data_IF_092329377091
#
_entry.id   IF_092329377091
#
_cell.length_a   1.000
_cell.length_b   1.000
_cell.length_c   1.000
_cell.angle_alpha   90.00
_cell.angle_beta   90.00
_cell.angle_gamma   90.00
#
_symmetry.space_group_name_H-M   'P 1'
#
loop_
_entity.id
_entity.type
_entity.pdbx_description
1 polymer ?
#
# COMPACT_ATOMS: atom_id res chain seq x y z
N UNK A 1 -4.24 10.10 -5.27
CA UNK A 1 -4.82 11.44 -6.03
C UNK A 1 -3.88 12.33 -6.39
N UNK A 2 -4.32 12.78 -7.42
CA UNK A 2 -3.78 14.49 -7.88
C UNK A 2 -4.69 15.32 -7.35
N UNK A 3 -3.85 16.01 -6.55
CA UNK A 3 -4.76 16.99 -5.58
C UNK A 3 -4.02 18.31 -6.05
N UNK A 4 -4.74 19.52 -5.14
CA UNK A 4 -4.01 20.98 -5.06
C UNK A 4 -3.95 20.96 -3.58
N UNK A 5 -2.89 21.81 -2.89
CA UNK A 5 -2.28 22.59 -2.02
C UNK A 5 -3.11 23.74 -2.09
N UNK A 6 -4.35 23.48 -0.46
CA UNK A 6 -5.33 24.47 -0.32
C UNK A 6 -4.55 25.94 0.24
N UNK A 7 -3.71 25.55 1.43
CA UNK A 7 -2.90 26.38 2.40
C UNK A 7 -1.88 25.10 3.16
N UNK A 8 -0.47 25.83 2.69
CA UNK A 8 0.66 25.95 3.51
C UNK A 8 0.37 26.57 4.72
N UNK A 9 0.63 26.04 6.37
CA UNK A 9 1.00 26.31 7.44
C UNK A 9 2.29 26.12 8.08
N UNK A 10 2.91 27.11 7.90
CA UNK A 10 4.70 27.04 8.51
C UNK A 10 4.26 26.53 9.84
N UNK A 11 3.58 27.42 10.67
CA UNK A 11 3.36 26.58 12.10
C UNK A 11 3.30 25.34 12.95
N UNK A 12 2.71 24.63 11.76
CA UNK A 12 2.31 23.01 11.91
C UNK A 12 3.72 22.36 11.29
N UNK A 13 4.24 22.83 10.03
CA UNK A 13 4.85 22.42 9.36
C UNK A 13 4.02 21.80 8.23
N UNK A 14 2.98 21.44 7.26
CA UNK A 14 1.73 20.94 7.32
C UNK A 14 1.52 21.75 6.17
N UNK A 15 0.76 21.28 5.22
CA UNK A 15 -0.15 21.57 4.43
C UNK A 15 -1.45 21.21 4.50
N UNK A 16 -2.30 21.93 3.95
CA UNK A 16 -4.08 20.82 3.44
C UNK A 16 -4.17 21.19 2.33
N UNK A 17 -4.26 20.03 1.92
CA UNK A 17 -4.38 19.35 0.38
C UNK A 17 -5.82 18.98 -0.11
N UNK A 18 -6.75 19.39 -0.98
CA UNK A 18 -8.04 19.29 -1.39
C UNK A 18 -7.95 17.66 -1.89
N UNK A 19 -8.26 16.32 -1.63
CA UNK A 19 -8.56 15.34 -1.68
C UNK A 19 -10.05 14.74 -2.28
N UNK A 20 -10.86 15.92 -2.27
CA UNK A 20 -12.42 15.34 -2.64
C UNK A 20 -12.86 14.87 -1.81
N UNK A 21 -12.61 14.95 -0.29
CA UNK A 21 -13.26 14.33 1.10
C UNK A 21 -13.71 15.56 1.42
N UNK A 22 -14.80 15.94 1.79
CA UNK A 22 -15.58 16.67 3.10
C UNK A 22 -14.51 18.18 4.18
N UNK A 23 -13.32 16.64 4.27
CA UNK A 23 -12.25 17.70 4.98
C UNK A 23 -11.02 17.49 4.14
N UNK A 24 -10.28 18.75 3.77
CA UNK A 24 -8.95 18.52 3.45
C UNK A 24 -7.73 17.43 4.19
N UNK A 25 -7.05 16.84 3.15
CA UNK A 25 -6.15 15.98 3.82
C UNK A 25 -5.03 16.58 4.55
N UNK A 26 -4.28 16.60 5.67
CA UNK A 26 -3.89 16.69 6.00
C UNK A 26 -1.79 15.96 5.94
N UNK A 27 -1.07 17.07 5.65
CA UNK A 27 0.26 16.97 4.69
C UNK A 27 1.24 17.33 5.76
N UNK A 28 1.77 16.23 6.87
CA UNK A 28 2.80 17.06 7.28
C UNK A 28 4.27 17.03 7.03
N UNK A 29 5.44 17.72 7.11
CA UNK A 29 6.44 18.04 6.25
C UNK A 29 7.12 16.33 6.12
N UNK A 30 7.18 15.75 7.19
CA UNK A 30 7.57 14.52 7.30
C UNK A 30 7.17 13.33 6.29
N UNK A 31 5.93 13.58 5.64
CA UNK A 31 5.44 13.00 5.03
C UNK A 31 5.46 13.02 3.68
N UNK A 32 6.45 14.12 3.38
CA UNK A 32 6.88 14.65 2.01
C UNK A 32 7.45 13.83 1.07
N UNK A 33 8.13 12.89 2.12
CA UNK A 33 9.17 12.26 1.36
C UNK A 33 10.18 13.17 0.69
N UNK A 34 11.97 12.61 0.69
CA UNK A 34 12.98 12.68 0.83
C UNK A 34 12.96 13.65 -1.04
N UNK A 35 12.14 12.62 -1.86
CA UNK A 35 12.19 13.22 -3.13
C UNK A 35 11.23 14.23 -4.14
N UNK A 36 10.37 14.70 -3.25
CA UNK A 36 9.03 15.38 -3.44
C UNK A 36 9.77 15.96 -4.22
N UNK A 37 10.85 17.43 -4.60
CA UNK A 37 11.14 17.52 -5.89
C UNK A 37 11.09 17.60 -6.79
N UNK A 38 11.21 15.57 -6.83
CA UNK A 38 11.48 15.26 -8.08
C UNK A 38 10.17 15.01 -8.75
N UNK A 39 9.40 14.62 -7.83
CA UNK A 39 8.00 14.63 -7.96
C UNK A 39 6.66 15.67 -8.56
N UNK A 40 7.22 16.61 -7.74
CA UNK A 40 6.57 18.12 -8.39
C UNK A 40 7.31 18.68 -9.60
N UNK A 41 8.35 18.44 -10.20
CA UNK A 41 9.20 18.40 -11.57
C UNK A 41 8.77 17.46 -11.85
N UNK A 42 8.07 16.39 -11.88
CA UNK A 42 7.44 14.94 -12.81
C UNK A 42 5.84 15.28 -13.33
N UNK A 43 5.21 15.43 -11.98
CA UNK A 43 3.44 16.43 -12.24
C UNK A 43 4.25 17.33 -13.04
N UNK A 44 4.67 18.19 -13.15
CA UNK A 44 5.07 19.67 -13.89
C UNK A 44 5.05 19.39 -15.19
N UNK A 45 5.73 18.40 -15.74
CA UNK A 45 6.41 18.00 -17.05
C UNK A 45 5.19 16.81 -18.31
N UNK A 46 4.69 15.97 -16.83
CA UNK A 46 3.81 15.37 -17.62
C UNK A 46 2.38 15.96 -17.76
N UNK A 47 2.06 17.08 -16.91
CA UNK A 47 0.72 17.86 -16.97
C UNK A 47 0.61 18.70 -17.60
N UNK A 48 1.77 19.00 -18.56
CA UNK A 48 1.28 20.00 -19.26
C UNK A 48 2.48 18.74 -20.86
N UNK A 49 2.58 18.24 -20.88
CA UNK A 49 2.34 17.25 -22.02
C UNK A 49 4.14 17.29 -22.31
N UNK A 50 4.82 17.82 -21.49
CA UNK A 50 6.70 17.77 -21.76
C UNK A 50 7.31 16.79 -21.83
N UNK A 51 6.51 15.62 -20.94
CA UNK A 51 7.02 13.72 -20.52
C UNK A 51 6.07 13.38 -20.83
N UNK A 52 6.58 12.59 -21.85
CA UNK A 52 5.92 11.50 -22.38
C UNK A 52 6.16 10.15 -21.69
N UNK A 53 7.70 10.03 -21.75
CA UNK A 53 8.14 8.53 -21.20
C UNK A 53 8.15 8.93 -19.72
N UNK A 54 7.58 7.60 -18.82
CA UNK A 54 7.25 7.47 -17.69
C UNK A 54 7.80 6.77 -17.15
N UNK A 55 9.01 6.10 -17.71
CA UNK A 55 9.90 4.85 -17.23
C UNK A 55 10.67 5.44 -16.31
N UNK A 56 11.16 7.04 -16.06
CA UNK A 56 11.93 7.21 -15.20
C UNK A 56 13.48 7.30 -15.69
N UNK A 57 13.58 6.60 -16.84
CA UNK A 57 15.66 5.92 -17.07
C UNK A 57 15.99 7.49 -17.80
N UNK A 58 15.48 8.02 -18.00
CA UNK A 58 16.31 9.70 -18.27
C UNK A 58 15.36 10.77 -18.04
N UNK A 59 15.11 10.73 -16.70
CA UNK A 59 14.43 11.43 -15.79
C UNK A 59 15.56 12.09 -15.19
N UNK A 60 15.65 13.86 -14.36
CA UNK A 60 17.05 14.20 -14.05
C UNK A 60 16.19 14.00 -12.59
N UNK A 61 16.56 13.39 -11.59
CA UNK A 61 15.93 13.45 -10.24
C UNK A 61 16.67 14.23 -9.38
N UNK A 62 15.96 15.10 -9.01
CA UNK A 62 16.25 16.68 -7.85
C UNK A 62 16.81 16.04 -7.05
N UNK A 63 17.84 17.16 -6.05
CA UNK A 63 18.48 16.47 -4.43
C UNK A 63 17.20 16.18 -3.13
N UNK A 64 17.40 15.30 -2.94
CA UNK A 64 16.52 15.28 -1.74
C UNK A 64 16.48 16.37 -0.85
N UNK A 65 15.31 16.62 -0.13
CA UNK A 65 14.79 17.80 0.54
C UNK A 65 15.58 17.32 1.92
N UNK A 66 16.19 18.35 3.07
CA UNK A 66 16.70 17.86 4.07
C UNK A 66 15.41 17.92 5.11
N UNK A 67 15.72 16.78 6.12
CA UNK A 67 14.93 16.50 7.11
C UNK A 67 14.34 17.15 7.82
N UNK A 68 15.02 18.41 8.16
CA UNK A 68 14.68 18.99 9.16
C UNK A 68 13.98 20.80 8.11
N UNK A 69 13.74 20.61 7.20
CA UNK A 69 13.21 21.16 6.66
C UNK A 69 11.70 22.23 6.87
N UNK A 70 11.22 23.26 5.79
CA UNK A 70 9.92 23.55 6.25
C UNK A 70 8.92 23.55 5.08
N UNK A 71 7.56 23.37 5.35
CA UNK A 71 7.18 23.25 4.20
C UNK A 71 6.73 24.03 3.23
N UNK A 72 6.59 25.58 3.84
CA UNK A 72 6.61 26.65 2.96
C UNK A 72 7.77 26.83 2.06
N UNK A 73 8.90 26.33 2.24
CA UNK A 73 10.61 25.87 1.25
C UNK A 73 9.74 25.35 0.14
N UNK A 74 9.30 24.29 0.33
CA UNK A 74 9.06 23.19 -0.60
C UNK A 74 7.14 23.34 -1.94
N UNK A 75 6.99 23.63 -1.19
CA UNK A 75 5.54 23.50 -1.14
C UNK A 75 5.04 25.06 -1.43
N UNK A 76 3.58 25.61 -2.69
CA UNK A 76 3.28 26.21 -2.48
C UNK A 76 1.70 26.05 -2.34
N UNK A 77 0.95 27.41 -2.29
CA UNK A 77 -0.94 27.23 -2.51
C UNK A 77 -1.13 27.08 -4.05
N UNK A 78 -1.97 26.21 -4.32
CA UNK A 78 -2.28 26.24 -5.50
C UNK A 78 -1.66 25.20 -6.74
N UNK A 79 -0.85 24.74 -5.80
CA UNK A 79 0.10 23.81 -6.78
C UNK A 79 -0.38 22.52 -6.43
N UNK A 80 -0.16 21.69 -7.73
CA UNK A 80 -0.53 20.23 -8.10
C UNK A 80 0.18 19.18 -7.10
N UNK A 81 -0.48 18.49 -6.81
CA UNK A 81 0.44 17.22 -5.99
C UNK A 81 0.01 16.07 -6.24
N UNK A 82 0.73 15.01 -6.07
CA UNK A 82 0.34 13.64 -6.33
C UNK A 82 0.60 13.44 -4.59
N UNK A 83 -1.07 12.81 -4.20
CA UNK A 83 -0.30 11.98 -2.94
C UNK A 83 -1.41 10.39 -2.91
N UNK A 84 -0.94 9.58 -1.74
CA UNK A 84 -1.26 8.90 -1.10
C UNK A 84 -1.79 9.57 -0.13
N UNK A 85 -3.01 8.12 0.45
CA UNK A 85 -4.18 8.07 1.31
C UNK A 85 -2.99 7.53 2.31
N UNK A 86 -2.88 7.84 3.94
CA UNK A 86 -2.08 6.50 4.82
C UNK A 86 -3.33 6.29 5.66
N UNK A 87 -4.59 6.87 6.28
CA UNK A 87 -5.31 6.82 6.95
C UNK A 87 -6.77 7.75 6.50
N UNK A 88 -7.45 6.95 6.43
CA UNK A 88 -8.83 7.28 5.99
C UNK A 88 -9.25 8.08 7.05
N UNK A 89 -10.29 9.71 6.52
CA UNK A 89 -11.21 10.14 7.68
C UNK A 89 -11.54 9.26 9.10
N UNK A 90 -11.09 10.09 10.08
CA UNK A 90 -12.19 9.88 10.95
C UNK A 90 -12.47 10.68 11.76
N UNK A 91 -14.10 10.48 12.31
CA UNK A 91 -14.80 11.28 13.22
C UNK A 91 -14.79 12.87 12.04
N UNK A 92 -14.20 14.10 12.84
CA UNK A 92 -13.87 15.41 12.60
C UNK A 92 -12.56 15.75 11.73
N UNK A 93 -12.02 14.53 11.60
CA UNK A 93 -10.54 14.91 11.13
C UNK A 93 -10.91 14.74 9.82
N UNK A 94 -10.12 15.41 8.47
CA UNK A 94 -9.66 15.23 7.23
C UNK A 94 -8.63 14.08 7.08
N UNK A 95 -8.77 12.69 5.70
CA UNK A 95 -7.48 11.61 5.70
C UNK A 95 -6.14 12.74 6.22
N UNK A 96 -5.12 11.45 6.76
CA UNK A 96 -3.59 11.83 6.82
C UNK A 96 -3.51 11.35 5.33
N UNK A 97 -2.75 12.10 4.83
CA UNK A 97 -1.90 11.93 3.21
C UNK A 97 -0.50 11.91 3.16
N UNK A 98 0.15 10.66 2.48
CA UNK A 98 1.77 11.20 2.52
C UNK A 98 1.44 11.68 0.65
N UNK A 99 3.16 12.40 0.62
CA UNK A 99 3.58 12.17 -1.22
C UNK A 99 4.42 11.48 -1.51
N UNK A 100 5.38 10.39 0.16
CA UNK A 100 6.19 9.76 -0.43
C UNK A 100 5.72 8.25 -0.90
N UNK A 101 6.01 8.34 -2.38
CA UNK A 101 4.79 7.58 -3.09
C UNK A 101 5.59 6.22 -2.74
N UNK A 102 4.59 4.78 -3.32
CA UNK A 102 4.92 3.75 -3.02
C UNK A 102 3.90 2.75 -3.48
N UNK A 103 4.32 2.09 -4.32
CA UNK A 103 3.29 0.88 -5.33
C UNK A 103 3.72 -0.39 -4.57
N UNK A 104 2.80 -0.87 -3.65
CA UNK A 104 3.32 -2.35 -2.77
C UNK A 104 2.64 -3.59 -4.15
N UNK A 105 3.42 -4.45 -4.57
CA UNK A 105 3.20 -5.80 -5.33
C UNK A 105 3.26 -7.27 -4.09
N UNK A 106 3.56 -7.96 -4.38
CA UNK A 106 3.12 -9.29 -3.38
C UNK A 106 4.50 -9.55 -2.76
N UNK A 107 5.85 -9.63 -3.82
CA UNK A 107 7.10 -10.28 -3.57
C UNK A 107 7.85 -8.17 -3.18
N UNK A 108 7.57 -7.17 -3.75
CA UNK A 108 8.50 -6.01 -4.24
C UNK A 108 7.41 -5.04 -3.84
N UNK A 109 7.67 -3.56 -3.05
CA UNK A 109 6.97 -2.32 -3.30
C UNK A 109 8.15 -1.36 -4.27
N UNK A 110 7.65 -0.40 -5.14
CA UNK A 110 8.15 0.12 -6.08
C UNK A 110 8.11 1.52 -5.37
N UNK A 111 9.18 2.40 -5.36
CA UNK A 111 9.38 3.36 -5.06
C UNK A 111 9.82 4.09 -5.88
N UNK A 112 9.43 5.37 -6.89
CA UNK A 112 9.47 6.18 -7.51
C UNK A 112 10.76 6.94 -7.63
N UNK A 113 11.38 7.78 -8.04
CA UNK A 113 12.50 8.66 -8.11
C UNK A 113 13.60 7.93 -6.71
N UNK A 114 13.68 7.00 -6.81
CA UNK A 114 14.88 6.71 -5.76
C UNK A 114 15.87 5.25 -6.60
N UNK A 115 16.62 4.98 -6.00
CA UNK A 115 18.05 4.13 -6.81
C UNK A 115 17.91 3.08 -5.66
N UNK A 116 17.28 3.01 -4.53
CA UNK A 116 17.52 2.51 -3.24
C UNK A 116 17.16 1.01 -3.56
N UNK A 117 17.76 -0.10 -3.36
CA UNK A 117 17.74 -1.48 -3.33
C UNK A 117 17.29 -1.74 -1.41
N UNK A 118 16.33 -2.28 -1.15
CA UNK A 118 16.08 -2.30 0.45
C UNK A 118 15.70 -3.97 0.55
N UNK A 119 16.03 -4.94 1.74
CA UNK A 119 15.21 -6.17 2.01
C UNK A 119 14.94 -5.88 3.40
N UNK A 120 13.48 -6.18 3.26
CA UNK A 120 12.85 -6.47 4.69
C UNK A 120 13.95 -7.11 5.72
N UNK A 121 13.95 -6.68 7.12
CA UNK A 121 14.82 -6.66 7.99
C UNK A 121 14.32 -8.14 8.68
N UNK A 122 12.67 -8.66 8.46
CA UNK A 122 12.41 -10.01 8.97
C UNK A 122 12.50 -11.19 8.08
N UNK A 123 13.87 -11.24 7.33
CA UNK A 123 14.16 -12.05 6.72
C UNK A 123 15.47 -12.43 7.66
N UNK A 124 15.53 -13.67 8.00
CA UNK A 124 17.06 -13.42 9.21
C UNK A 124 18.11 -14.01 8.50
N UNK A 125 18.21 -15.04 7.16
CA UNK A 125 19.33 -15.60 6.53
C UNK A 125 19.76 -14.04 6.16
N UNK A 126 21.36 -13.80 6.38
CA UNK A 126 22.55 -13.02 5.64
C UNK A 126 21.91 -13.07 4.18
N UNK A 127 22.62 -14.63 4.01
CA UNK A 127 22.70 -15.25 2.19
C UNK A 127 21.65 -14.48 1.07
N UNK A 128 20.26 -15.06 1.93
CA UNK A 128 19.20 -14.85 1.35
C UNK A 128 18.90 -13.44 0.88
N UNK A 129 19.29 -12.51 2.04
CA UNK A 129 19.24 -11.15 1.82
C UNK A 129 20.19 -10.69 0.80
N UNK A 130 21.34 -10.95 0.51
CA UNK A 130 22.49 -10.42 -0.13
C UNK A 130 21.84 -11.69 -1.84
N UNK A 131 20.97 -12.86 -1.94
CA UNK A 131 20.70 -13.18 -3.10
C UNK A 131 19.60 -12.49 -3.59
N UNK A 132 18.66 -11.86 -2.95
CA UNK A 132 17.60 -11.11 -3.17
C UNK A 132 18.01 -9.84 -3.69
N UNK A 133 18.67 -9.35 -3.10
CA UNK A 133 19.40 -7.95 -3.57
C UNK A 133 19.86 -8.15 -4.73
N UNK A 134 21.01 -9.05 -4.99
CA UNK A 134 21.41 -8.99 -6.04
C UNK A 134 20.57 -9.37 -7.28
N UNK A 135 19.35 -10.46 -7.03
CA UNK A 135 18.45 -10.20 -8.12
C UNK A 135 17.65 -9.32 -8.49
N UNK A 136 17.04 -8.70 -7.37
CA UNK A 136 16.33 -7.08 -7.91
C UNK A 136 17.14 -6.11 -8.31
N UNK A 137 18.66 -6.29 -8.21
CA UNK A 137 19.47 -4.92 -8.98
C UNK A 137 19.60 -5.46 -10.00
N UNK A 138 19.25 -6.56 -10.87
CA UNK A 138 19.81 -7.03 -12.03
C UNK A 138 18.61 -6.44 -12.53
N UNK A 139 17.35 -6.60 -12.04
CA UNK A 139 15.95 -6.53 -12.49
C UNK A 139 15.47 -5.03 -12.74
N UNK A 140 16.19 -4.29 -11.76
CA UNK A 140 14.93 -3.08 -11.65
C UNK A 140 15.31 -1.73 -12.56
N UNK A 141 14.21 -1.40 -12.96
CA UNK A 141 14.16 0.12 -13.91
C UNK A 141 15.36 1.25 -13.33
N UNK A 142 15.92 1.57 -14.16
CA UNK A 142 16.71 3.14 -13.57
C UNK A 142 15.50 3.96 -13.09
N UNK A 143 15.81 4.68 -11.93
CA UNK A 143 15.10 6.11 -12.00
C UNK A 143 13.63 4.99 -10.57
N UNK A 144 13.92 3.98 -10.12
CA UNK A 144 12.80 3.51 -9.13
C UNK A 144 13.58 2.66 -7.84
N UNK A 145 13.61 3.09 -6.84
CA UNK A 145 13.71 2.12 -5.68
C UNK A 145 13.38 0.80 -5.63
N UNK A 146 13.24 -0.05 -5.27
CA UNK A 146 12.98 -1.11 -4.36
C UNK A 146 13.23 -1.64 -2.67
N UNK A 147 11.57 -2.09 -2.66
CA UNK A 147 12.04 -2.77 -0.92
C UNK A 147 11.29 -4.69 -1.04
N UNK A 148 12.26 -5.14 -0.77
CA UNK A 148 11.99 -6.77 -0.70
C UNK A 148 11.22 -6.70 0.01
N UNK A 149 9.94 -7.54 0.11
CA UNK A 149 9.30 -7.71 0.85
C UNK A 149 9.17 -9.17 1.68
N UNK A 150 8.83 -9.71 2.76
CA UNK A 150 9.19 -11.07 3.18
C UNK A 150 9.01 -12.10 2.72
N UNK A 151 7.94 -11.97 1.81
CA UNK A 151 6.69 -12.98 1.41
C UNK A 151 7.90 -13.49 0.10
N UNK A 152 8.72 -12.90 0.14
CA UNK A 152 9.89 -12.94 -1.12
C UNK A 152 11.11 -13.79 -1.00
N UNK A 153 11.31 -14.61 0.15
CA UNK A 153 12.04 -15.23 0.55
C UNK A 153 12.04 -16.89 -0.35
N UNK A 154 12.95 -17.36 -0.67
CA UNK A 154 12.89 -18.37 -1.56
C UNK A 154 13.00 -17.86 -3.51
N UNK A 155 11.92 -17.26 -3.58
CA UNK A 155 11.39 -16.66 -4.65
C UNK A 155 12.19 -16.87 -5.63
N UNK A 156 12.08 -17.13 -6.73
CA UNK A 156 13.18 -17.09 -8.03
C UNK A 156 13.00 -15.77 -9.07
N UNK A 157 13.76 -15.40 -9.62
CA UNK A 157 13.94 -14.08 -10.47
C UNK A 157 12.59 -13.86 -11.21
N UNK A 158 11.96 -15.11 -11.84
CA UNK A 158 11.14 -14.91 -13.04
C UNK A 158 10.10 -13.82 -12.24
N UNK A 159 9.51 -14.46 -11.18
CA UNK A 159 8.45 -14.24 -10.01
C UNK A 159 8.58 -12.86 -10.01
N UNK A 160 10.01 -12.54 -9.26
CA UNK A 160 9.93 -11.00 -9.21
C UNK A 160 10.22 -9.95 -9.89
N UNK A 161 10.72 -10.59 -11.47
CA UNK A 161 10.76 -9.56 -12.58
C UNK A 161 9.09 -9.26 -12.79
N UNK A 162 8.09 -10.69 -12.79
CA UNK A 162 6.80 -10.58 -13.18
C UNK A 162 6.11 -9.63 -12.23
N UNK A 163 6.41 -9.41 -11.01
CA UNK A 163 5.82 -8.41 -9.91
C UNK A 163 5.95 -6.91 -10.37
N UNK A 164 7.49 -6.95 -10.60
CA UNK A 164 8.14 -5.69 -11.06
C UNK A 164 7.13 -4.81 -12.19
N UNK A 165 7.00 -5.81 -12.75
CA UNK A 165 6.60 -5.65 -14.03
C UNK A 165 5.03 -4.85 -14.21
N UNK A 166 4.23 -5.82 -13.44
CA UNK A 166 3.09 -5.62 -13.18
C UNK A 166 3.21 -3.92 -12.35
N UNK A 167 3.89 -3.74 -11.58
CA UNK A 167 4.10 -2.54 -10.72
C UNK A 167 4.24 -1.05 -11.80
N UNK A 168 5.51 -1.33 -12.58
CA UNK A 168 5.81 -0.30 -13.64
C UNK A 168 4.66 -0.25 -14.80
N UNK A 169 3.90 -1.07 -14.67
CA UNK A 169 2.62 -0.80 -15.51
C UNK A 169 1.79 -0.05 -15.10
N UNK A 170 1.04 -0.53 -13.59
CA UNK A 170 0.09 0.25 -13.05
C UNK A 170 0.97 1.69 -12.56
N UNK A 171 1.93 1.80 -12.53
CA UNK A 171 2.70 3.74 -12.56
C UNK A 171 2.78 3.78 -14.16
N UNK A 172 2.81 3.41 -14.96
CA UNK A 172 2.66 3.58 -16.42
C UNK A 172 1.57 4.14 -16.57
N UNK A 173 0.40 3.56 -16.37
CA UNK A 173 -0.70 3.74 -16.01
C UNK A 173 -1.93 4.78 -15.59
N UNK A 174 -0.89 5.15 -14.03
CA UNK A 174 -1.30 6.12 -13.70
C UNK A 174 -0.81 7.57 -13.91
N UNK A 175 0.18 7.55 -14.49
CA UNK A 175 1.18 8.53 -15.58
C UNK A 175 0.10 9.04 -16.04
N UNK A 176 -0.18 8.31 -17.10
CA UNK A 176 -1.00 8.48 -18.58
C UNK A 176 -2.64 9.03 -18.11
N UNK A 177 -3.00 9.34 -16.89
CA UNK A 177 -3.93 10.08 -15.99
C UNK A 177 -3.42 11.53 -15.54
N UNK A 178 -1.85 11.67 -15.19
CA UNK A 178 -1.50 12.95 -14.73
C UNK A 178 -1.42 14.52 -16.18
N UNK A 179 -1.85 13.25 -17.27
CA UNK A 179 -1.79 14.68 -18.69
C UNK A 179 -3.07 15.32 -18.23
N UNK A 180 -2.92 16.87 -17.88
CA UNK A 180 -4.24 17.91 -18.37
C UNK A 180 -5.51 16.97 -16.93
N UNK A 181 -4.82 17.05 -16.03
CA UNK A 181 -5.66 16.54 -14.68
C UNK A 181 -6.50 17.54 -14.30
N UNK A 182 -8.00 16.88 -13.95
CA UNK A 182 -8.74 17.11 -13.31
C UNK A 182 -8.19 17.18 -11.66
N UNK A 183 -8.65 18.25 -10.38
CA UNK A 183 -8.21 18.28 -9.17
C UNK A 183 -9.17 18.69 -8.61
N UNK A 184 -9.59 17.16 -7.59
CA UNK A 184 -9.03 16.26 -7.38
C UNK A 184 -9.54 15.22 -8.08
N UNK A 185 -8.47 14.45 -7.93
CA UNK A 185 -8.86 13.27 -9.56
C UNK A 185 -8.34 11.80 -8.71
N UNK A 186 -8.73 11.06 -8.12
CA UNK A 186 -8.17 9.10 -7.77
C UNK A 186 -7.49 9.33 -9.04
N UNK A 187 -6.37 8.96 -9.08
CA UNK A 187 -5.44 8.16 -10.74
C UNK A 187 -4.90 7.14 -10.01
N UNK A 188 -5.04 6.50 -9.51
CA UNK A 188 -4.65 4.99 -8.52
C UNK A 188 -5.37 4.55 -7.58
N UNK A 189 -6.53 3.67 -7.81
CA UNK A 189 -6.52 2.66 -6.50
C UNK A 189 -5.92 1.44 -6.12
N UNK A 190 -5.87 1.40 -4.58
CA UNK A 190 -5.55 -0.03 -4.05
C UNK A 190 -6.15 -0.91 -4.75
N UNK A 191 -6.03 -2.18 -4.48
CA UNK A 191 -6.62 -3.30 -5.14
C UNK A 191 -7.89 -3.07 -3.56
N UNK A 192 -9.17 -3.76 -3.95
CA UNK A 192 -10.31 -4.01 -2.57
C UNK A 192 -9.56 -4.93 -1.25
N UNK A 193 -10.02 -4.80 -0.01
CA UNK A 193 -9.29 -5.13 1.24
C UNK A 193 -9.37 -6.58 1.05
N UNK A 194 -10.23 -7.41 0.57
CA UNK A 194 -9.77 -8.85 0.33
C UNK A 194 -8.44 -8.94 -0.40
N UNK A 195 -8.33 -8.58 -1.90
CA UNK A 195 -7.20 -8.93 -2.28
C UNK A 195 -6.12 -7.88 -2.05
N UNK A 196 -5.84 -7.18 -1.40
CA UNK A 196 -5.30 -6.51 -0.72
C UNK A 196 -4.43 -7.42 0.57
N UNK A 197 -5.37 -8.05 1.03
CA UNK A 197 -5.27 -8.75 1.93
C UNK A 197 -4.49 -10.22 2.04
N UNK A 198 -4.96 -10.67 0.68
CA UNK A 198 -4.95 -11.77 0.11
C UNK A 198 -3.29 -12.14 -0.64
N UNK A 199 -2.66 -10.31 -1.09
CA UNK A 199 -1.79 -10.07 -1.54
C UNK A 199 -0.36 -10.14 -0.51
N UNK A 200 -0.99 -10.46 0.90
CA UNK A 200 0.39 -9.84 1.66
C UNK A 200 0.26 -11.23 2.23
N UNK A 201 -0.67 -11.90 2.39
CA UNK A 201 -0.73 -13.13 3.92
C UNK A 201 -0.79 -15.09 2.91
N UNK A 202 -1.32 -14.85 1.25
CA UNK A 202 -1.51 -16.08 0.41
C UNK A 202 -0.34 -16.75 0.46
N UNK A 203 -0.20 -17.55 0.50
CA UNK A 203 1.04 -18.85 0.80
C UNK A 203 0.62 -19.82 0.37
N UNK A 204 1.57 -20.67 0.14
CA UNK A 204 1.80 -22.55 -0.72
C UNK A 204 0.21 -23.09 0.83
N UNK A 205 0.20 -22.66 1.81
CA UNK A 205 -0.81 -23.56 2.79
C UNK A 205 -2.07 -23.23 2.90
N UNK A 206 -2.35 -22.44 1.59
CA UNK A 206 -3.92 -22.21 1.62
C UNK A 206 -4.30 -23.11 0.68
N UNK A 207 -5.41 -23.75 1.34
CA UNK A 207 -6.28 -24.64 1.28
C UNK A 207 -7.51 -24.73 0.18
N UNK A 208 -8.36 -23.55 0.49
CA UNK A 208 -9.64 -23.11 0.44
C UNK A 208 -9.69 -21.21 0.63
N UNK A 209 -10.47 -21.20 -0.41
CA UNK A 209 -11.08 -19.42 -0.27
C UNK A 209 -12.55 -19.45 -0.22
N UNK A 210 -13.23 -19.37 0.68
CA UNK A 210 -14.34 -19.32 0.23
C UNK A 210 -15.18 -17.80 0.67
N UNK A 211 -15.89 -17.35 -0.36
CA UNK A 211 -16.64 -16.41 -0.40
C UNK A 211 -17.99 -16.37 -0.79
N UNK A 212 -19.21 -15.45 0.08
CA UNK A 212 -20.34 -15.50 -0.15
C UNK A 212 -20.63 -14.46 -1.23
N UNK A 213 -20.23 -13.74 -1.28
CA UNK A 213 -20.80 -12.41 -2.63
C UNK A 213 -20.03 -12.69 -3.80
N UNK A 214 -20.73 -12.78 -4.69
CA UNK A 214 -20.59 -13.05 -6.13
C UNK A 214 -19.42 -12.11 -6.98
N UNK A 215 -19.68 -11.12 -6.75
CA UNK A 215 -18.54 -9.92 -6.90
C UNK A 215 -17.62 -9.94 -6.65
N UNK A 216 -17.31 -10.15 -5.26
CA UNK A 216 -16.00 -10.16 -4.60
C UNK A 216 -15.47 -11.80 -5.05
N UNK A 217 -15.76 -12.94 -5.09
CA UNK A 217 -15.92 -13.90 -5.61
C UNK A 217 -15.21 -14.04 -7.05
N UNK A 218 -15.72 -13.43 -7.54
CA UNK A 218 -14.49 -12.90 -9.34
C UNK A 218 -13.61 -12.48 -8.97
N UNK A 219 -13.48 -11.09 -7.98
CA UNK A 219 -12.31 -10.24 -8.46
C UNK A 219 -11.62 -11.33 -7.69
N UNK A 220 -11.75 -11.82 -6.26
CA UNK A 220 -10.50 -12.98 -5.74
C UNK A 220 -10.08 -13.86 -6.72
N UNK A 221 -10.89 -14.45 -7.46
CA UNK A 221 -10.78 -15.73 -8.53
C UNK A 221 -9.52 -14.86 -9.38
N UNK A 222 -9.98 -13.88 -9.94
CA UNK A 222 -9.40 -12.94 -11.14
C UNK A 222 -7.94 -12.61 -10.54
N UNK A 223 -7.61 -12.40 -8.97
CA UNK A 223 -6.67 -12.02 -8.57
C UNK A 223 -5.67 -13.37 -8.51
N UNK A 224 -5.89 -14.29 -7.56
CA UNK A 224 -5.34 -15.32 -7.47
C UNK A 224 -5.02 -16.17 -8.98
N UNK A 225 -6.05 -15.93 -10.10
CA UNK A 225 -5.58 -16.50 -11.54
C UNK A 225 -4.64 -16.04 -11.78
N UNK A 226 -4.12 -14.56 -11.46
CA UNK A 226 -2.89 -13.90 -11.74
C UNK A 226 -1.53 -14.15 -11.07
N UNK A 227 -2.22 -14.13 -9.44
CA UNK A 227 -0.64 -14.78 -8.69
C UNK A 227 -0.26 -16.02 -8.74
N UNK A 228 -0.90 -16.81 -9.02
CA UNK A 228 -0.87 -18.21 -8.51
C UNK A 228 -1.88 -19.27 -9.43
N UNK A 229 -1.93 -19.20 -10.88
CA UNK A 229 -2.64 -19.87 -11.70
C UNK A 229 -2.97 -21.26 -11.50
N UNK A 230 -2.27 -21.99 -10.83
CA UNK A 230 -2.60 -23.52 -10.03
C UNK A 230 -3.43 -23.77 -9.37
N UNK A 231 -3.40 -22.60 -8.32
CA UNK A 231 -4.59 -22.90 -7.17
C UNK A 231 -5.62 -21.63 -6.95
N UNK A 232 -6.31 -21.26 -8.73
CA UNK A 232 -7.35 -20.73 -9.09
C UNK A 232 -8.64 -20.93 -8.23
N UNK A 233 -8.67 -22.73 -8.50
CA UNK A 233 -9.50 -24.11 -8.18
C UNK A 233 -10.10 -23.89 -6.45
N UNK A 234 -9.15 -23.23 -5.54
CA UNK A 234 -9.32 -23.10 -4.13
C UNK A 234 -10.59 -22.06 -4.11
N UNK A 235 -10.33 -21.30 -5.15
CA UNK A 235 -11.37 -20.11 -4.20
C UNK A 235 -13.08 -20.63 -5.12
N UNK A 236 -13.89 -20.27 -3.94
CA UNK A 236 -15.11 -21.34 -3.97
C UNK A 236 -16.23 -20.05 -3.42
N UNK A 237 -17.22 -20.37 -4.00
CA UNK A 237 -18.29 -19.31 -3.95
C UNK A 237 -19.39 -20.07 -2.82
N UNK A 238 -19.95 -19.39 -1.76
CA UNK A 238 -20.37 -19.99 -0.84
C UNK A 238 -22.44 -19.82 -1.51
N UNK A 239 -22.97 -20.99 -1.72
CA UNK A 239 -24.30 -20.73 -1.70
C UNK A 239 -25.02 -21.98 -0.73
N UNK A 240 -24.51 -21.32 0.16
CA UNK A 240 -25.26 -21.94 1.20
C UNK A 240 -26.66 -21.08 1.92
N UNK A 241 -27.41 -21.56 2.62
CA UNK A 241 -28.60 -20.93 3.30
C UNK A 241 -27.96 -20.77 5.21
N UNK A 242 -26.49 -21.38 5.32
CA UNK A 242 -26.44 -21.32 6.60
C UNK A 242 -25.18 -20.00 5.95
N UNK A 243 -25.25 -19.24 7.40
CA UNK A 243 -23.81 -17.89 7.03
C UNK A 243 -22.66 -19.02 7.17
N UNK A 244 -21.83 -18.44 6.57
CA UNK A 244 -20.16 -18.49 6.13
C UNK A 244 -19.33 -18.94 7.30
N UNK A 245 -19.59 -18.34 8.39
CA UNK A 245 -19.05 -17.93 9.73
C UNK A 245 -19.58 -18.92 10.48
N UNK A 246 -20.48 -19.09 10.14
CA UNK A 246 -20.82 -20.42 11.06
C UNK A 246 -21.14 -21.88 10.73
N UNK A 247 -21.13 -22.10 9.16
CA UNK A 247 -20.53 -23.28 8.39
C UNK A 247 -18.98 -24.07 9.02
N UNK A 248 -18.04 -22.69 9.18
CA UNK A 248 -16.68 -22.72 9.72
C UNK A 248 -16.68 -22.59 10.98
N UNK A 249 -17.41 -22.76 12.01
CA UNK A 249 -17.37 -22.39 13.19
C UNK A 249 -16.57 -20.95 13.91
N UNK A 250 -16.35 -20.36 12.70
CA UNK A 250 -15.68 -19.32 12.84
C UNK A 250 -16.59 -18.03 14.34
N UNK A 251 -17.72 -18.08 14.23
CA UNK A 251 -18.33 -17.09 14.84
C UNK A 251 -18.50 -17.66 16.28
N UNK A 252 -18.56 -19.12 16.45
CA UNK A 252 -18.13 -19.61 17.86
C UNK A 252 -16.85 -19.18 18.53
N UNK A 253 -15.54 -19.28 17.05
CA UNK A 253 -14.36 -19.28 17.68
C UNK A 253 -14.22 -17.39 18.72
N UNK A 254 -14.79 -16.45 17.60
CA UNK A 254 -15.02 -15.45 18.10
C UNK A 254 -16.01 -14.42 19.42
N UNK A 255 -17.16 -15.73 19.43
CA UNK A 255 -17.71 -15.41 20.48
C UNK A 255 -16.68 -15.74 21.73
N UNK A 256 -16.27 -17.25 21.39
CA UNK A 256 -15.48 -17.41 23.03
C UNK A 256 -14.13 -16.84 23.04
N UNK A 257 -13.46 -15.92 22.54
CA UNK A 257 -12.31 -14.86 22.07
C UNK A 257 -12.82 -13.80 22.91
N UNK A 258 -13.79 -13.14 22.75
CA UNK A 258 -14.67 -12.25 23.21
C UNK A 258 -15.02 -12.36 24.59
N UNK A 259 -15.42 -13.79 25.37
CA UNK A 259 -15.93 -14.06 26.36
C UNK A 259 -15.32 -13.52 27.50
N UNK A 260 -15.74 -13.40 28.65
CA UNK A 260 -14.81 -13.25 30.17
C UNK A 260 -13.55 -14.15 29.91
N UNK A 261 -13.83 -15.40 30.24
CA UNK A 261 -13.16 -16.25 30.39
C UNK A 261 -12.59 -16.82 29.16
N UNK A 262 -11.61 -17.27 29.46
CA UNK A 262 -10.33 -17.42 28.74
C UNK A 262 -9.89 -18.84 29.35
N UNK A 263 -10.36 -20.11 28.75
CA UNK A 263 -9.68 -21.95 29.21
C UNK A 263 -8.20 -22.30 28.71
N UNK A 264 -7.89 -22.68 29.33
CA UNK A 264 -6.03 -23.10 29.72
C UNK A 264 -6.16 -24.35 29.84
N UNK A 265 -4.97 -24.90 29.84
CA UNK A 265 -4.48 -26.58 29.33
C UNK A 265 -4.90 -26.82 30.86
N UNK A 266 -5.20 -28.03 30.91
CA UNK A 266 -5.64 -29.04 32.62
C UNK A 266 -6.90 -28.27 33.16
N UNK A 267 -8.03 -28.16 32.79
CA UNK A 267 -9.32 -27.14 33.02
C UNK A 267 -8.84 -25.92 34.15
N UNK A 268 -7.91 -25.61 34.01
CA UNK A 268 -7.63 -24.13 34.59
C UNK A 268 -8.29 -23.09 33.71
N UNK A 269 -9.11 -21.64 34.20
CA UNK A 269 -8.94 -20.96 33.14
C UNK A 269 -8.78 -19.10 33.94
N UNK A 270 -8.69 -18.12 33.17
CA UNK A 270 -8.29 -16.96 33.51
C UNK A 270 -10.09 -15.90 33.83
N UNK A 271 -10.05 -15.23 34.26
CA UNK A 271 -11.47 -14.13 33.79
C UNK A 271 -10.62 -13.08 33.64
N UNK A 272 -11.34 -12.50 32.45
CA UNK A 272 -10.68 -10.83 32.49
C UNK A 272 -11.62 -10.21 32.56
N UNK A 273 -11.77 -9.21 32.94
CA UNK A 273 -12.78 -7.73 33.54
C UNK A 273 -12.44 -6.79 32.91
N UNK A 274 -13.60 -6.04 32.60
CA UNK A 274 -13.28 -4.57 32.56
C UNK A 274 -13.98 -3.92 34.00
N UNK A 275 -13.13 -3.13 34.69
CA UNK A 275 -13.51 -2.45 35.18
C UNK A 275 -13.27 -0.47 35.15
N UNK A 276 -13.85 0.47 35.58
CA UNK A 276 -13.79 1.45 35.25
C UNK A 276 -12.31 1.98 35.00
N UNK A 277 -11.36 1.79 34.89
CA UNK A 277 -9.76 2.27 35.02
C UNK A 277 -9.21 1.47 34.40
N UNK A 278 -9.33 -0.19 34.53
CA UNK A 278 -8.36 -0.70 34.14
C UNK A 278 -9.18 -2.32 33.83
N UNK A 279 -8.19 -3.49 32.64
CA UNK A 279 -8.03 -4.43 32.92
C UNK A 279 -8.00 -5.50 34.33
N UNK A 280 -8.71 -6.06 34.72
CA UNK A 280 -8.11 -7.21 35.51
C UNK A 280 -8.41 -8.38 34.69
N UNK A 281 -6.94 -9.01 35.44
CA UNK A 281 -7.19 -10.94 35.37
C UNK A 281 -6.75 -11.15 36.03
#
# INVERSE_FOLDING_TARGET
>A
YIAKIRKAVPGLNAAFVNVGYEKDGFLHYHDLGPQISSLVKFIKRVSTGKLKDYSLKNFSIEKDIDKNGSIADVLKSNQSLLVQIVKEPISTKGPRISSELSLPGRYIVLVPFSNRVSVSQKIESKEEKERLKRLVKSIKPKGFGVIVRTVAEGKKVAELDRDLQNLVGRWTGMCKKLYKPHHPSKVLGELNRASSLLRDIFNDSFTSICVDDETLYTQIKDYVSEIAPEKESIVKLHQSNQPIFEKHGIERQIKTSFGRTVSMSKGAYLVIEHTEAMHVV
#
